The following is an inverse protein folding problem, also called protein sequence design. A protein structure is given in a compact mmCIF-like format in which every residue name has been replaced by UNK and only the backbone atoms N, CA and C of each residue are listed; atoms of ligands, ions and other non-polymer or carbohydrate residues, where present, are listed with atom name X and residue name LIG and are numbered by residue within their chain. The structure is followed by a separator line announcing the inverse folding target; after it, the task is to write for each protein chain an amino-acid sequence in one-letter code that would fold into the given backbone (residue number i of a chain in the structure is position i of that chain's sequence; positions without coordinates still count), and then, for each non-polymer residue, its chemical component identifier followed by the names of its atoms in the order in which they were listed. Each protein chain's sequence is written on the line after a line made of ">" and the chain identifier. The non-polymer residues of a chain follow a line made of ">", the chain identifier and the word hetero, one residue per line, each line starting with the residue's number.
data_IF_845579226176
#
_entry.id   IF_845579226176
#
_cell.length_a   1.000
_cell.length_b   1.000
_cell.length_c   1.000
_cell.angle_alpha   90.00
_cell.angle_beta   90.00
_cell.angle_gamma   90.00
#
_symmetry.space_group_name_H-M   'P 1'
#
loop_
_entity.id
_entity.type
_entity.pdbx_description
1 polymer ?
#
# COMPACT_ATOMS: atom_id res chain seq x y z
N UNK A 1 -21.13 2.73 3.93
CA UNK A 1 -19.85 3.25 3.34
C UNK A 1 -19.42 4.66 3.46
N UNK A 2 -18.60 4.77 3.91
CA UNK A 2 -18.25 6.06 4.84
C UNK A 2 -16.63 6.40 3.89
N UNK A 3 -17.01 7.64 3.46
CA UNK A 3 -16.65 8.51 2.82
C UNK A 3 -15.03 9.38 3.59
N UNK A 4 -13.90 8.88 3.53
CA UNK A 4 -12.54 9.56 3.99
C UNK A 4 -11.81 9.97 3.58
N UNK A 5 -11.43 11.50 3.88
CA UNK A 5 -10.18 11.93 3.40
C UNK A 5 -8.97 11.88 3.92
N UNK A 6 -8.38 11.45 2.68
CA UNK A 6 -6.27 11.04 2.71
C UNK A 6 -5.73 11.95 2.63
N UNK A 7 -4.90 12.31 3.60
CA UNK A 7 -3.89 13.31 3.51
C UNK A 7 -2.62 12.40 3.33
N UNK A 8 -1.87 12.49 2.06
CA UNK A 8 -0.69 11.99 1.78
C UNK A 8 0.52 12.26 2.07
N UNK A 9 1.41 12.07 3.23
CA UNK A 9 2.47 12.60 3.07
C UNK A 9 3.52 12.81 2.29
N UNK A 10 3.38 11.93 1.70
CA UNK A 10 5.04 11.36 0.73
C UNK A 10 4.66 12.05 -0.45
N UNK A 11 3.39 12.34 -1.48
CA UNK A 11 2.88 12.73 -2.80
C UNK A 11 2.96 14.17 -2.27
N UNK A 12 2.26 14.70 -1.12
CA UNK A 12 1.59 15.91 -0.83
C UNK A 12 0.51 16.43 -1.61
N UNK A 13 -0.13 15.10 -1.24
CA UNK A 13 -1.86 14.93 -2.32
C UNK A 13 -2.61 14.98 -0.94
N UNK A 14 -4.42 15.18 -1.48
CA UNK A 14 -5.39 14.91 -0.77
C UNK A 14 -6.68 14.57 -1.77
N UNK A 15 -7.05 12.93 -1.32
CA UNK A 15 -8.11 12.21 -2.04
C UNK A 15 -8.81 11.94 -1.13
N UNK A 16 -9.50 11.60 -1.71
CA UNK A 16 -11.73 11.47 -0.90
C UNK A 16 -11.44 9.64 -1.41
N UNK A 17 -12.11 8.82 -0.61
CA UNK A 17 -11.91 7.15 -1.08
C UNK A 17 -13.23 6.56 0.09
N UNK A 18 -13.91 5.90 -0.02
CA UNK A 18 -14.86 5.42 0.58
C UNK A 18 -14.38 4.00 0.72
N UNK A 19 -14.79 3.71 2.49
CA UNK A 19 -14.47 2.75 3.16
C UNK A 19 -15.58 2.24 3.69
N UNK A 20 -15.43 0.60 4.23
CA UNK A 20 -16.40 0.19 5.07
C UNK A 20 -16.58 0.39 6.38
N UNK A 21 -15.38 0.57 7.16
CA UNK A 21 -15.10 1.08 8.28
C UNK A 21 -13.60 2.18 8.18
N UNK A 22 -14.03 3.01 9.18
CA UNK A 22 -12.42 3.77 9.49
C UNK A 22 -11.17 3.21 9.91
N UNK A 23 -10.14 3.04 8.80
CA UNK A 23 -9.31 2.51 9.17
C UNK A 23 -8.25 2.79 10.54
N UNK A 24 -7.42 2.04 11.35
CA UNK A 24 -6.60 2.81 12.53
C UNK A 24 -5.01 3.45 12.41
N UNK A 25 -4.53 3.54 13.01
CA UNK A 25 -3.16 4.33 13.67
C UNK A 25 -2.79 2.56 13.47
N UNK A 26 -1.77 2.50 12.61
CA UNK A 26 -0.92 1.19 12.97
C UNK A 26 -1.48 -0.15 11.76
N UNK A 27 -2.48 -0.22 10.89
CA UNK A 27 -3.11 -0.67 10.25
C UNK A 27 -2.64 -0.70 8.69
N UNK A 28 -2.24 0.56 8.47
CA UNK A 28 -2.15 0.85 7.31
C UNK A 28 -2.88 0.42 6.21
N UNK A 29 -2.95 1.70 5.13
CA UNK A 29 -4.03 1.61 3.83
C UNK A 29 -3.07 0.47 2.69
N UNK A 30 -3.75 0.82 1.71
CA UNK A 30 -3.30 0.73 0.02
C UNK A 30 -3.95 1.85 -0.87
N UNK A 31 -3.23 2.71 -1.67
CA UNK A 31 -3.58 3.25 -2.10
C UNK A 31 -2.61 3.09 -3.85
N UNK A 32 -3.51 3.56 -4.62
CA UNK A 32 -2.36 3.79 -5.78
C UNK A 32 -1.32 4.47 -6.43
N UNK A 33 -0.43 3.74 -7.17
CA UNK A 33 0.61 4.89 -6.78
C UNK A 33 0.37 6.00 -8.60
N UNK A 34 1.22 6.94 -8.73
CA UNK A 34 1.13 7.71 -10.55
C UNK A 34 1.44 6.25 -11.32
N UNK A 35 2.23 5.13 -11.05
CA UNK A 35 2.78 4.53 -12.33
C UNK A 35 1.35 3.89 -12.02
N UNK A 36 0.40 3.05 -11.33
CA UNK A 36 -0.31 2.69 -11.33
C UNK A 36 -0.39 1.55 -11.03
N UNK A 37 0.73 1.34 -10.15
CA UNK A 37 0.82 0.27 -9.17
C UNK A 37 0.54 0.44 -7.68
N UNK A 38 -0.22 -0.30 -6.87
CA UNK A 38 -0.05 -0.10 -5.27
C UNK A 38 0.78 -0.21 -4.42
N UNK A 39 0.83 0.94 -3.18
CA UNK A 39 1.63 0.50 -2.27
C UNK A 39 0.66 0.56 -0.92
N UNK A 40 1.36 -0.03 -0.25
CA UNK A 40 1.45 0.32 1.16
C UNK A 40 1.87 1.70 1.61
N UNK A 41 0.96 2.27 2.78
CA UNK A 41 1.03 3.05 3.34
C UNK A 41 0.42 3.29 4.92
N UNK A 42 1.10 3.53 5.73
CA UNK A 42 1.38 3.65 7.05
C UNK A 42 -0.17 4.72 7.35
N UNK A 43 -1.01 4.12 8.20
CA UNK A 43 -1.95 5.49 9.31
C UNK A 43 -0.80 6.34 10.41
N UNK A 44 -0.50 7.37 9.69
CA UNK A 44 -0.02 7.85 11.02
C UNK A 44 -1.27 8.68 11.95
N UNK A 45 -1.99 9.22 11.40
CA UNK A 45 -2.86 10.14 12.39
C UNK A 45 -4.31 10.31 12.19
N UNK A 46 -5.24 9.70 12.91
CA UNK A 46 -7.07 10.12 12.68
C UNK A 46 -7.62 11.14 13.04
N UNK A 47 -8.12 11.76 12.60
CA UNK A 47 -9.08 12.82 12.91
C UNK A 47 -10.32 13.17 12.64
N UNK A 48 -11.04 13.60 13.08
CA UNK A 48 -12.88 13.97 12.89
C UNK A 48 -12.61 15.57 12.82
N UNK A 49 -13.43 15.83 11.44
CA UNK A 49 -13.95 16.93 11.32
C UNK A 49 -15.63 17.49 11.38
N UNK A 50 -15.88 18.39 11.44
CA UNK A 50 -17.56 18.33 11.55
C UNK A 50 -17.66 19.16 9.93
N UNK A 51 -18.48 18.47 9.43
CA UNK A 51 -18.84 17.82 7.22
C UNK A 51 -19.60 19.26 7.68
N UNK A 52 -18.89 20.08 6.41
CA UNK A 52 -20.00 21.43 5.77
C UNK A 52 -20.84 21.39 5.69
N UNK A 53 -21.70 20.31 5.31
CA UNK A 53 -23.35 19.97 5.25
C UNK A 53 -23.64 18.75 6.54
N UNK A 54 -24.77 19.13 7.16
CA UNK A 54 -24.99 18.46 8.08
C UNK A 54 -24.55 18.37 9.68
N UNK A 55 -25.06 17.04 10.35
CA UNK A 55 -24.25 17.53 12.09
C UNK A 55 -23.98 15.75 11.98
N UNK A 56 -22.66 15.50 11.15
CA UNK A 56 -21.79 14.40 11.07
C UNK A 56 -20.38 14.83 10.94
N UNK A 57 -19.84 13.97 11.56
CA UNK A 57 -18.13 13.91 12.10
C UNK A 57 -17.69 13.05 10.92
N UNK A 58 -16.63 13.44 10.03
CA UNK A 58 -15.77 12.92 8.62
C UNK A 58 -14.92 12.70 9.18
N UNK A 59 -14.27 11.90 9.21
CA UNK A 59 -12.96 11.01 9.49
C UNK A 59 -11.78 11.09 8.48
N UNK A 60 -10.73 11.59 8.63
CA UNK A 60 -9.78 11.69 8.15
C UNK A 60 -8.23 11.14 7.93
N UNK A 61 -7.47 10.40 7.28
CA UNK A 61 -6.39 10.06 7.22
C UNK A 61 -5.19 10.49 7.03
N UNK A 62 -4.32 10.87 7.67
CA UNK A 62 -3.06 11.29 7.55
C UNK A 62 -1.78 9.93 7.64
N UNK A 63 -1.38 9.43 6.18
CA UNK A 63 -0.35 8.66 5.27
C UNK A 63 0.61 8.90 4.73
N UNK A 64 1.51 7.91 5.11
CA UNK A 64 2.75 7.84 4.49
C UNK A 64 3.48 6.65 3.77
N UNK A 65 3.91 6.46 2.93
CA UNK A 65 4.30 5.20 2.00
C UNK A 65 4.90 4.39 3.13
N UNK A 66 4.85 3.31 3.40
CA UNK A 66 5.27 2.44 4.33
C UNK A 66 6.82 1.80 3.72
N UNK A 67 8.01 2.01 4.63
CA UNK A 67 9.29 2.28 4.61
C UNK A 67 9.54 0.92 3.26
N UNK A 68 10.00 1.08 2.46
CA UNK A 68 10.28 -0.12 1.32
C UNK A 68 9.71 -0.52 -0.27
N UNK A 69 8.35 0.27 0.19
CA UNK A 69 7.38 0.19 -0.60
C UNK A 69 7.52 1.22 -1.53
N UNK A 70 8.34 1.79 -2.03
CA UNK A 70 8.76 3.27 -2.39
C UNK A 70 10.15 2.97 -3.54
N UNK A 71 9.70 1.85 -4.56
CA UNK A 71 10.17 1.49 -6.06
C UNK A 71 9.51 0.50 -6.35
N UNK A 72 8.66 0.26 -7.22
CA UNK A 72 8.38 -0.79 -8.39
C UNK A 72 9.46 -1.27 -8.56
N UNK A 73 9.88 -2.43 -8.04
CA UNK A 73 10.75 -3.00 -8.48
C UNK A 73 10.98 -3.58 -10.53
N UNK A 74 11.37 -2.97 -11.08
CA UNK A 74 11.56 -3.23 -12.33
C UNK A 74 11.85 -4.54 -12.59
N UNK A 75 12.07 -5.18 -12.09
CA UNK A 75 12.29 -6.85 -12.04
C UNK A 75 11.15 -7.66 -11.88
N UNK A 76 10.03 -7.06 -11.67
CA UNK A 76 8.59 -7.39 -11.83
C UNK A 76 7.95 -7.00 -12.99
N UNK A 77 7.60 -5.85 -13.38
CA UNK A 77 7.03 -5.79 -14.79
C UNK A 77 7.24 -6.66 -16.17
N UNK A 78 8.72 -7.58 -16.33
CA UNK A 78 8.23 -8.68 -16.98
C UNK A 78 7.90 -9.95 -16.78
N UNK A 79 7.06 -10.23 -16.30
CA UNK A 79 5.87 -11.38 -16.28
C UNK A 79 4.62 -10.89 -16.75
N UNK A 80 4.49 -11.37 -18.25
CA UNK A 80 3.25 -12.03 -18.53
C UNK A 80 2.62 -11.74 -20.01
N UNK A 81 3.95 -12.21 -21.15
CA UNK A 81 2.98 -12.66 -21.89
C UNK A 81 4.07 -13.96 -22.03
N UNK A 82 3.00 -15.38 -21.88
CA UNK A 82 3.33 -16.47 -21.88
C UNK A 82 3.52 -16.54 -23.73
N UNK A 83 4.58 -17.02 -23.42
CA UNK A 83 4.76 -18.07 -24.96
C UNK A 83 5.71 -19.25 -24.38
N UNK A 84 5.11 -20.35 -24.45
CA UNK A 84 5.58 -21.66 -23.96
C UNK A 84 6.93 -22.20 -24.96
N UNK A 85 8.35 -22.44 -23.93
CA UNK A 85 8.99 -23.24 -24.01
C UNK A 85 10.33 -22.31 -23.75
N UNK A 86 10.94 -22.84 -22.38
CA UNK A 86 12.46 -23.06 -21.98
C UNK A 86 12.55 -24.21 -20.71
N UNK A 87 13.26 -25.04 -20.70
CA UNK A 87 13.18 -25.72 -19.72
C UNK A 87 14.56 -26.04 -18.68
N UNK A 88 14.15 -25.09 -17.78
CA UNK A 88 15.73 -24.57 -16.65
C UNK A 88 15.39 -24.60 -15.35
N UNK A 89 14.61 -25.28 -14.71
CA UNK A 89 14.26 -25.38 -13.62
C UNK A 89 15.66 -26.61 -12.87
N UNK A 90 16.79 -26.10 -12.74
CA UNK A 90 17.89 -26.69 -11.84
C UNK A 90 18.93 -25.56 -11.83
N UNK A 91 18.87 -25.16 -10.41
CA UNK A 91 20.14 -24.73 -9.93
C UNK A 91 20.38 -23.48 -9.44
N UNK A 92 19.46 -23.89 -7.61
CA UNK A 92 19.62 -22.71 -6.73
C UNK A 92 19.01 -23.73 -5.12
N UNK A 93 19.69 -24.91 -5.10
CA UNK A 93 20.13 -25.42 -3.59
C UNK A 93 21.18 -25.09 -3.08
N UNK A 94 21.61 -23.23 -2.92
CA UNK A 94 22.23 -22.94 -2.28
C UNK A 94 22.09 -24.12 -0.45
N UNK A 95 23.66 -24.63 -0.15
CA UNK A 95 23.22 -25.77 1.05
C UNK A 95 23.15 -24.73 2.32
N UNK A 96 22.13 -25.06 2.94
CA UNK A 96 22.02 -24.64 4.46
C UNK A 96 22.81 -25.81 5.23
N UNK A 97 23.74 -25.35 6.39
CA UNK A 97 24.70 -26.05 6.94
C UNK A 97 23.38 -26.67 7.58
N UNK A 98 23.27 -26.87 8.74
CA UNK A 98 23.08 -27.56 9.59
C UNK A 98 23.66 -26.32 11.21
N UNK A 99 22.84 -25.97 12.01
CA UNK A 99 23.29 -25.32 13.11
C UNK A 99 23.55 -26.50 14.00
N UNK A 100 24.17 -26.09 14.50
CA UNK A 100 25.59 -27.15 15.77
C UNK A 100 24.44 -26.80 17.07
N UNK A 101 24.10 -27.82 17.77
CA UNK A 101 23.47 -27.60 19.20
C UNK A 101 24.50 -27.46 20.22
#
# INVERSE_FOLDING_TARGET
>A
MIEIEVQNETHQTQDRIRFAAVPRIGEGIRLREPDGMWASYDVIDVWYQKAEYGDIWMPYLHVRLTPGEGAGDPSLTDYGIAEEDDPSFTDLAGELEPFKI
#
